data_IF_114081008157
#
_entry.id   IF_114081008157
#
_cell.length_a   1.000
_cell.length_b   1.000
_cell.length_c   1.000
_cell.angle_alpha   90.00
_cell.angle_beta   90.00
_cell.angle_gamma   90.00
#
_symmetry.space_group_name_H-M   'P 1'
#
loop_
_entity.id
_entity.type
_entity.pdbx_description
1 polymer ?
#
# COMPACT_ATOMS: atom_id res chain seq x y z
N UNK A 1 4.29 -10.86 15.97
CA UNK A 1 4.88 -9.49 16.28
C UNK A 1 6.23 -9.43 15.91
N UNK A 2 7.45 -9.96 15.85
CA UNK A 2 8.70 -9.54 14.74
C UNK A 2 8.15 -9.07 13.29
N UNK A 3 8.08 -9.56 12.85
CA UNK A 3 7.48 -8.91 11.41
C UNK A 3 6.86 -7.49 11.68
N UNK A 4 6.20 -6.84 12.20
CA UNK A 4 5.83 -5.68 12.35
C UNK A 4 6.34 -4.92 13.15
N UNK A 5 7.85 -5.51 14.14
CA UNK A 5 8.49 -4.58 14.35
C UNK A 5 9.44 -4.07 13.12
N UNK A 6 9.46 -4.81 12.59
CA UNK A 6 10.74 -5.03 11.14
C UNK A 6 10.10 -3.82 10.31
N UNK A 7 9.06 -3.75 10.12
CA UNK A 7 8.11 -2.81 9.76
C UNK A 7 7.68 -1.31 10.29
N UNK A 8 8.24 -1.26 11.53
CA UNK A 8 8.16 -0.15 12.43
C UNK A 8 9.72 0.53 12.30
N UNK A 9 10.70 0.29 11.59
CA UNK A 9 11.78 0.88 11.60
C UNK A 9 11.52 1.73 11.15
N UNK A 10 10.97 2.59 10.28
CA UNK A 10 11.00 3.72 9.66
C UNK A 10 10.54 4.56 10.53
N UNK A 11 9.34 4.39 11.78
CA UNK A 11 8.48 4.72 12.56
C UNK A 11 9.60 5.41 13.61
N UNK A 12 10.42 3.88 14.22
CA UNK A 12 11.70 4.04 14.90
C UNK A 12 12.70 4.89 14.82
N UNK A 13 13.00 5.16 13.81
CA UNK A 13 14.23 5.72 13.56
C UNK A 13 14.16 7.36 13.82
N UNK A 14 15.27 8.71 13.84
CA UNK A 14 14.93 9.84 14.07
C UNK A 14 15.44 10.24 12.67
N UNK A 15 14.52 10.82 11.73
CA UNK A 15 14.68 11.01 10.41
C UNK A 15 16.43 12.06 10.34
N UNK A 16 16.47 12.20 11.10
CA UNK A 16 18.03 13.05 11.36
C UNK A 16 19.38 12.07 11.07
N UNK A 17 19.00 11.11 11.51
CA UNK A 17 19.92 9.74 11.37
C UNK A 17 20.75 9.54 9.87
N UNK A 18 19.22 9.13 8.98
CA UNK A 18 19.82 7.93 7.70
C UNK A 18 18.45 9.31 6.69
N UNK A 19 19.38 8.64 5.43
CA UNK A 19 18.33 9.17 4.73
C UNK A 19 17.64 8.49 4.00
N UNK A 20 16.50 9.06 2.81
CA UNK A 20 15.23 8.05 2.40
C UNK A 20 15.66 7.09 1.78
N UNK A 21 16.94 7.14 1.41
CA UNK A 21 17.41 5.90 0.66
C UNK A 21 17.69 4.74 1.47
N UNK A 22 18.31 4.59 2.38
CA UNK A 22 19.18 3.84 3.61
C UNK A 22 17.69 3.44 4.13
N UNK A 23 16.99 3.96 4.87
CA UNK A 23 15.34 3.73 5.29
C UNK A 23 14.73 2.60 4.39
N UNK A 24 14.74 3.37 3.02
CA UNK A 24 14.55 2.06 2.18
C UNK A 24 15.30 0.71 1.89
N UNK A 25 16.63 0.76 1.61
CA UNK A 25 17.45 -0.58 1.92
C UNK A 25 17.07 -1.30 2.92
N UNK A 26 17.31 -1.15 4.43
CA UNK A 26 16.20 -1.95 5.44
C UNK A 26 14.98 -2.04 5.31
N UNK A 27 14.05 -1.29 4.77
CA UNK A 27 12.50 -1.88 4.59
C UNK A 27 12.35 -2.84 3.85
N UNK A 28 12.93 -2.74 2.80
CA UNK A 28 12.89 -3.43 1.25
C UNK A 28 13.00 -4.89 1.82
N UNK A 29 13.98 -5.46 2.27
CA UNK A 29 13.85 -6.75 2.84
C UNK A 29 12.97 -7.34 3.31
N UNK A 30 12.20 -6.38 4.91
CA UNK A 30 10.72 -6.89 5.95
C UNK A 30 9.63 -6.33 4.44
N UNK A 31 9.20 -5.45 3.69
CA UNK A 31 8.36 -5.74 2.99
C UNK A 31 8.51 -7.53 2.34
N UNK A 32 9.46 -7.45 1.37
CA UNK A 32 9.77 -8.81 0.83
C UNK A 32 9.58 -9.88 1.58
N UNK A 33 9.94 -10.16 2.84
CA UNK A 33 9.63 -11.25 3.38
C UNK A 33 7.83 -11.39 3.95
N UNK A 34 7.68 -10.21 4.54
CA UNK A 34 6.16 -9.99 4.49
C UNK A 34 5.45 -10.63 2.71
N UNK A 35 5.69 -10.02 2.39
CA UNK A 35 5.16 -10.50 0.99
C UNK A 35 5.22 -11.92 0.78
N UNK A 36 6.37 -12.36 0.69
CA UNK A 36 6.06 -13.95 0.48
C UNK A 36 5.76 -14.66 1.65
N UNK A 37 5.43 -14.19 2.66
CA UNK A 37 4.69 -14.97 3.35
C UNK A 37 3.13 -15.07 3.34
N UNK A 38 3.02 -13.56 2.81
CA UNK A 38 1.80 -13.63 2.10
C UNK A 38 0.97 -14.65 0.76
N UNK A 39 1.84 -14.59 0.07
CA UNK A 39 1.96 -15.86 -0.40
C UNK A 39 1.51 -16.93 -0.45
N UNK A 40 2.01 -17.27 0.82
CA UNK A 40 1.77 -19.06 1.02
C UNK A 40 0.45 -19.00 2.17
N UNK A 41 -0.20 -17.72 2.77
CA UNK A 41 -1.01 -17.93 3.11
C UNK A 41 -2.82 -17.88 2.75
N UNK A 42 -3.62 -18.65 3.06
CA UNK A 42 -5.11 -18.52 2.36
C UNK A 42 -5.53 -17.53 2.51
N UNK A 43 -6.40 -17.25 1.87
CA UNK A 43 -7.47 -15.72 1.87
C UNK A 43 -8.07 -16.03 3.49
N UNK A 44 -8.24 -16.58 4.21
CA UNK A 44 -8.40 -16.50 5.39
C UNK A 44 -8.10 -16.90 6.68
N UNK A 45 -6.81 -16.77 5.84
CA UNK A 45 -5.86 -16.51 7.06
C UNK A 45 -5.31 -15.22 7.35
N UNK A 46 -5.09 -14.91 5.67
CA UNK A 46 -4.28 -13.44 5.08
C UNK A 46 -5.27 -12.62 5.95
N UNK A 47 -6.86 -12.32 5.42
CA UNK A 47 -7.18 -11.34 5.73
C UNK A 47 -7.26 -10.70 6.98
N UNK A 48 -7.06 -11.51 8.29
CA UNK A 48 -6.70 -10.81 9.86
C UNK A 48 -5.65 -10.45 9.84
N UNK A 49 -4.27 -11.41 8.93
CA UNK A 49 -3.34 -11.41 9.70
C UNK A 49 -3.20 -9.40 8.83
N UNK A 50 -3.22 -9.23 7.55
CA UNK A 50 -3.24 -7.99 6.83
C UNK A 50 -4.45 -7.06 7.50
N UNK A 51 -5.44 -6.88 7.97
CA UNK A 51 -6.47 -6.29 9.20
C UNK A 51 -5.50 -5.55 10.39
N UNK A 52 -4.63 -6.63 10.78
CA UNK A 52 -3.70 -6.15 11.62
C UNK A 52 -2.85 -5.60 11.65
N UNK A 53 -2.11 -5.42 10.18
CA UNK A 53 -1.34 -4.21 9.76
C UNK A 53 -1.41 -2.99 9.04
N UNK A 54 -3.01 -3.40 9.14
CA UNK A 54 -3.63 -1.87 8.37
C UNK A 54 -3.67 -1.43 9.64
N UNK A 55 -4.32 -2.00 10.82
CA UNK A 55 -4.51 -0.92 12.02
C UNK A 55 -3.77 -0.82 12.68
N UNK A 56 -2.63 -1.32 12.87
CA UNK A 56 -1.34 -0.83 13.03
C UNK A 56 -0.82 0.51 12.24
N UNK A 57 -0.99 0.41 11.33
CA UNK A 57 -0.32 1.25 10.15
C UNK A 57 -1.35 2.75 10.87
N UNK A 58 -2.68 2.83 10.49
CA UNK A 58 -3.51 3.55 10.00
C UNK A 58 -4.54 4.54 11.23
N UNK A 59 -4.99 3.15 12.19
CA UNK A 59 -5.74 3.32 13.20
C UNK A 59 -5.16 3.10 14.63
N UNK A 60 -3.57 3.52 14.60
CA UNK A 60 -2.95 3.83 15.79
C UNK A 60 -2.69 4.97 15.50
N UNK A 61 -3.19 6.21 16.42
CA UNK A 61 -2.74 7.76 16.95
C UNK A 61 -1.83 7.86 15.72
N UNK A 62 -1.58 8.47 14.50
CA UNK A 62 -0.97 9.58 13.79
C UNK A 62 0.08 8.83 13.11
N UNK A 63 0.76 7.57 13.28
CA UNK A 63 1.97 7.21 12.83
C UNK A 63 2.28 7.14 11.36
N UNK A 64 2.56 8.61 10.59
CA UNK A 64 2.97 9.42 9.31
C UNK A 64 3.80 7.90 8.27
N UNK A 65 4.85 7.61 9.45
CA UNK A 65 6.10 6.73 9.01
C UNK A 65 4.94 5.74 8.88
N UNK A 66 4.67 5.01 9.51
CA UNK A 66 3.69 3.57 9.44
C UNK A 66 2.64 3.73 8.43
N UNK A 67 2.41 4.64 8.28
CA UNK A 67 1.41 4.84 7.04
C UNK A 67 2.46 4.41 5.30
N UNK A 68 3.47 5.03 5.58
CA UNK A 68 4.46 4.89 4.18
C UNK A 68 4.68 3.77 3.82
N UNK A 69 4.90 3.45 5.41
CA UNK A 69 5.94 1.88 5.14
C UNK A 69 4.51 0.77 4.49
N UNK A 70 3.04 0.83 4.62
CA UNK A 70 2.05 0.30 4.75
C UNK A 70 1.60 0.94 3.15
N UNK A 71 1.67 1.18 2.69
CA UNK A 71 1.42 1.67 1.03
C UNK A 71 2.32 1.33 0.37
N UNK A 72 3.93 1.21 0.58
CA UNK A 72 4.97 0.32 -0.13
C UNK A 72 4.81 -0.97 0.09
N UNK A 73 4.04 -1.76 1.30
CA UNK A 73 4.00 -3.13 1.47
C UNK A 73 2.62 -3.26 0.56
N UNK A 74 1.36 -2.62 0.37
CA UNK A 74 0.51 -2.54 -0.21
C UNK A 74 0.93 -2.73 -1.81
N UNK A 75 1.78 -1.83 -2.28
CA UNK A 75 1.89 -2.12 -3.28
C UNK A 75 2.54 -3.18 -4.07
N UNK A 76 3.60 -3.63 -3.07
CA UNK A 76 4.63 -5.33 -3.34
C UNK A 76 3.43 -6.53 -3.60
N UNK A 77 2.45 -6.31 -2.57
CA UNK A 77 1.43 -7.36 -2.44
C UNK A 77 0.66 -7.01 -3.80
N UNK A 78 0.05 -5.97 -4.14
CA UNK A 78 -0.35 -5.76 -5.20
C UNK A 78 0.25 -6.48 -6.44
N UNK A 79 1.39 -6.17 -6.62
CA UNK A 79 2.20 -6.75 -7.82
C UNK A 79 2.24 -8.34 -7.34
N UNK A 80 2.39 -9.20 -6.49
CA UNK A 80 2.79 -10.02 -6.52
C UNK A 80 1.33 -11.10 -6.04
N UNK A 81 0.40 -10.46 -5.57
CA UNK A 81 -0.96 -11.06 -5.03
C UNK A 81 -1.54 -10.75 -6.44
N UNK A 82 -1.57 -10.60 -7.49
CA UNK A 82 -1.90 -10.50 -8.52
C UNK A 82 -3.58 -9.79 -9.05
N UNK A 83 -4.67 -10.95 -8.56
CA UNK A 83 -6.03 -10.39 -8.86
C UNK A 83 -6.50 -10.73 -7.08
N UNK A 84 -6.27 -12.10 -6.61
CA UNK A 84 -6.26 -11.72 -4.87
C UNK A 84 -6.19 -10.90 -3.96
N UNK A 85 -5.16 -9.61 -4.71
CA UNK A 85 -5.38 -8.38 -4.01
C UNK A 85 -6.76 -7.31 -4.48
N UNK A 86 -7.44 -7.83 -4.83
CA UNK A 86 -8.94 -7.37 -5.44
C UNK A 86 -10.45 -7.32 -4.28
N UNK A 87 -9.70 -8.20 -3.57
CA UNK A 87 -10.43 -8.87 -2.51
C UNK A 87 -10.40 -7.98 -1.41
N UNK A 88 -9.05 -7.29 -1.31
CA UNK A 88 -8.56 -6.26 -0.30
C UNK A 88 -8.35 -4.71 -0.51
N UNK A 89 -8.75 -4.64 -2.12
CA UNK A 89 -8.47 -2.93 -2.39
C UNK A 89 -9.64 -1.84 -1.96
N UNK A 90 -11.19 -2.64 -1.38
CA UNK A 90 -12.31 -1.91 -0.42
C UNK A 90 -11.83 -1.20 0.47
N UNK A 91 -11.07 -2.12 0.70
CA UNK A 91 -10.75 -1.48 2.43
C UNK A 91 -9.45 -0.25 2.34
N UNK A 92 -8.81 -0.49 1.07
CA UNK A 92 -7.28 -0.06 0.68
C UNK A 92 -7.81 1.40 0.04
N UNK A 93 -8.66 1.40 -0.77
CA UNK A 93 -9.07 2.48 -1.73
C UNK A 93 -10.15 3.81 -1.43
N UNK A 94 -11.24 2.91 0.23
CA UNK A 94 -11.51 4.04 1.33
C UNK A 94 -10.64 5.10 1.85
N UNK A 95 -9.33 4.50 2.00
CA UNK A 95 -8.62 5.05 3.09
C UNK A 95 -7.49 5.79 2.11
N UNK A 96 -7.08 5.22 1.11
CA UNK A 96 -6.92 6.28 -0.19
C UNK A 96 -6.84 7.52 -0.43
N UNK A 97 -8.78 7.28 -0.41
CA UNK A 97 -9.43 8.23 -1.22
C UNK A 97 -9.83 9.55 0.08
N UNK A 98 -9.89 9.13 1.26
CA UNK A 98 -10.19 9.41 2.67
C UNK A 98 -8.59 10.63 2.66
N UNK A 99 -7.74 9.96 2.67
CA UNK A 99 -5.99 10.80 2.91
C UNK A 99 -5.88 11.60 1.24
N UNK A 100 -6.20 11.26 0.42
CA UNK A 100 -6.40 12.14 -0.30
C UNK A 100 -7.43 13.50 -0.76
N UNK A 101 -8.30 12.79 -0.64
CA UNK A 101 -9.36 14.38 0.18
C UNK A 101 -8.48 15.21 1.25
N UNK A 102 -8.37 14.73 2.62
CA UNK A 102 -7.82 15.22 3.44
C UNK A 102 -6.49 16.17 3.54
N UNK A 103 -5.66 15.52 2.38
CA UNK A 103 -4.19 16.23 1.13
C UNK A 103 -5.20 17.41 0.10
N UNK A 104 -6.24 17.62 -0.39
CA UNK A 104 -6.44 18.03 -1.57
C UNK A 104 -6.04 19.48 -1.58
N UNK A 105 -4.98 20.12 -2.38
CA UNK A 105 -4.11 21.29 -2.26
C UNK A 105 -5.58 21.93 -2.43
N UNK A 106 -6.93 21.69 -3.39
CA UNK A 106 -7.50 22.96 -3.41
C UNK A 106 -8.65 23.32 -2.95
N UNK A 107 -9.19 22.41 -1.56
CA UNK A 107 -9.85 22.53 -0.24
C UNK A 107 -8.66 23.23 0.58
N UNK A 108 -7.24 22.83 1.04
CA UNK A 108 -6.49 23.52 2.29
C UNK A 108 -6.35 25.09 1.31
N UNK A 109 -6.22 25.01 0.42
CA UNK A 109 -6.12 26.84 -0.27
C UNK A 109 -6.84 27.70 0.79
N UNK A 110 -8.06 27.28 1.18
CA UNK A 110 -8.40 28.70 2.03
C UNK A 110 -8.13 28.14 3.66
N UNK A 111 -7.18 27.26 3.91
CA UNK A 111 -6.44 26.97 5.41
C UNK A 111 -4.65 26.77 5.32
N UNK A 112 -3.94 27.70 4.39
CA UNK A 112 -2.85 27.53 4.41
C UNK A 112 -2.03 27.25 5.14
N UNK A 113 -2.22 25.68 4.55
CA UNK A 113 -0.56 24.79 5.16
C UNK A 113 0.18 24.16 4.41
N UNK A 114 1.20 23.95 4.48
CA UNK A 114 2.40 23.51 3.38
C UNK A 114 1.98 21.84 3.44
N UNK A 115 2.14 21.44 1.66
CA UNK A 115 2.34 20.32 1.49
C UNK A 115 3.39 19.63 1.75
N UNK A 116 3.41 18.77 3.00
CA UNK A 116 4.81 17.94 2.94
C UNK A 116 4.83 17.39 1.68
N UNK A 117 6.15 16.59 1.22
CA UNK A 117 7.04 16.79 0.27
C UNK A 117 7.21 14.73 0.38
N UNK A 118 6.96 14.47 1.56
CA UNK A 118 6.57 13.09 1.97
C UNK A 118 5.59 12.36 1.62
N UNK A 119 4.47 13.88 1.09
CA UNK A 119 3.09 12.60 0.91
C UNK A 119 2.81 12.80 -0.77
N UNK A 120 3.54 13.30 -1.77
CA UNK A 120 3.73 13.74 -3.02
C UNK A 120 4.29 11.77 -3.31
N UNK A 121 5.08 11.21 -2.55
CA UNK A 121 5.16 9.96 -3.21
C UNK A 121 4.13 8.94 -2.55
N UNK A 122 3.52 9.13 -1.60
CA UNK A 122 2.11 8.29 -0.93
C UNK A 122 1.35 8.85 -2.29
N UNK A 123 0.91 9.54 -2.78
CA UNK A 123 -0.25 9.93 -3.74
C UNK A 123 0.89 8.82 -4.85
N UNK A 124 2.01 9.43 -5.04
CA UNK A 124 2.41 8.80 -6.66
C UNK A 124 2.19 7.21 -6.17
N UNK A 125 2.52 6.89 -5.15
CA UNK A 125 2.13 5.46 -4.68
C UNK A 125 1.08 4.44 -5.03
N UNK A 126 -0.03 5.53 -4.83
CA UNK A 126 -1.39 5.30 -4.58
C UNK A 126 -1.95 5.19 -6.20
N UNK A 127 -1.94 6.47 -6.88
CA UNK A 127 -1.92 6.79 -8.69
C UNK A 127 -1.24 5.45 -9.08
N UNK A 128 -0.04 5.18 -8.96
CA UNK A 128 0.85 3.79 -9.34
C UNK A 128 0.35 2.35 -9.14
N UNK A 129 0.16 2.36 -8.24
CA UNK A 129 -1.26 1.35 -7.46
C UNK A 129 -2.08 1.42 -8.19
N UNK A 130 -3.41 2.31 -8.48
CA UNK A 130 -4.18 2.27 -8.93
C UNK A 130 -4.74 1.85 -10.68
N UNK A 131 -3.31 2.67 -11.02
CA UNK A 131 -2.84 2.41 -12.51
C UNK A 131 -2.39 0.83 -12.97
N UNK A 132 -1.79 0.08 -11.92
CA UNK A 132 -1.63 -0.78 -11.72
C UNK A 132 -2.74 -2.05 -11.98
N UNK A 133 -3.79 -1.79 -10.74
CA UNK A 133 -4.53 -2.97 -10.89
C UNK A 133 -5.69 -2.53 -11.70
N UNK A 134 -5.85 -1.01 -12.22
CA UNK A 134 -6.13 -1.57 -13.81
C UNK A 134 -6.05 -1.63 -14.90
N UNK A 135 -5.05 -2.12 -14.86
CA UNK A 135 -4.61 -2.79 -15.91
C UNK A 135 -4.43 -4.06 -15.98
N UNK A 136 -4.19 -4.40 -15.10
CA UNK A 136 -4.26 -5.75 -14.58
C UNK A 136 -6.04 -6.27 -14.76
N UNK A 137 -6.82 -5.89 -14.03
CA UNK A 137 -8.04 -6.02 -14.30
C UNK A 137 -8.14 -6.11 -16.00
N UNK A 138 -7.95 -4.95 -16.64
CA UNK A 138 -8.48 -5.21 -18.14
C UNK A 138 -7.64 -6.01 -18.65
N UNK A 139 -6.44 -6.97 -18.36
CA UNK A 139 -5.47 -8.03 -18.81
C UNK A 139 -7.07 -9.29 -18.28
N UNK A 140 -7.17 -8.79 -17.40
CA UNK A 140 -8.22 -10.39 -16.63
C UNK A 140 -9.51 -10.61 -17.75
N UNK A 141 -10.04 -9.47 -17.87
CA UNK A 141 -11.02 -9.20 -18.80
C UNK A 141 -11.18 -9.34 -20.25
N UNK A 142 -9.87 -8.91 -20.85
CA UNK A 142 -9.01 -9.24 -22.14
C UNK A 142 -8.94 -10.79 -22.41
N UNK A 143 -8.19 -11.62 -21.24
CA UNK A 143 -8.11 -12.86 -21.68
C UNK A 143 -9.84 -13.77 -21.48
N UNK A 144 -10.01 -13.28 -20.80
CA UNK A 144 -11.21 -13.72 -20.43
C UNK A 144 -12.71 -13.59 -21.72
N UNK A 145 -12.20 -12.52 -22.79
CA UNK A 145 -12.94 -12.13 -23.52
C UNK A 145 -12.33 -13.06 -25.47
N UNK A 146 -10.83 -13.35 -24.98
CA UNK A 146 -10.55 -14.18 -25.95
C UNK A 146 -10.68 -15.31 -25.54
N UNK A 147 -11.15 -16.18 -24.34
CA UNK A 147 -11.25 -17.57 -24.06
C UNK A 147 -12.70 -17.77 -24.64
N UNK A 148 -13.27 -17.13 -24.78
CA UNK A 148 -15.10 -16.65 -24.98
C UNK A 148 -15.09 -17.52 -26.46
N UNK A 149 -14.45 -16.65 -27.45
CA UNK A 149 -14.29 -16.18 -28.63
C UNK A 149 -13.29 -17.46 -29.31
N UNK A 150 -12.59 -18.69 -28.27
CA UNK A 150 -11.92 -19.90 -28.85
C UNK A 150 -12.78 -21.19 -28.46
N UNK A 151 -14.00 -20.61 -28.06
CA UNK A 151 -14.58 -21.84 -27.68
C UNK A 151 -16.24 -22.05 -28.48
N UNK A 152 -16.17 -21.16 -29.68
CA UNK A 152 -17.17 -21.17 -30.33
C UNK A 152 -17.11 -22.13 -31.97
#
# INVERSE_FOLDING_TARGET
ELLLLALDFRSSVSHDKLTPGEVITVEDPAIAAFTQLALKLTESTFRPLYNKVYDWALRSQGDKQRAITFFRLSYQLALSLKSLFSLFAGIFISNAAELLDNNNIMKIQNNGLMVNMRWKKVAFLLITYYKHCLQYSLSIHLNLLLKKDSTN
#
